data_IF_687213977598
#
_entry.id   IF_687213977598
#
_cell.length_a   1.000
_cell.length_b   1.000
_cell.length_c   1.000
_cell.angle_alpha   90.00
_cell.angle_beta   90.00
_cell.angle_gamma   90.00
#
_symmetry.space_group_name_H-M   'P 1'
#
loop_
_entity.id
_entity.type
_entity.pdbx_description
1 polymer ?
#
# COMPACT_ATOMS: atom_id res chain seq x y z
N UNK A 1 -3.07 1.96 -13.81
CA UNK A 1 -4.08 1.55 -12.21
C UNK A 1 -4.48 3.03 -11.93
N UNK A 2 -5.81 2.73 -10.83
CA UNK A 2 -6.35 3.88 -10.66
C UNK A 2 -6.67 3.59 -8.69
N UNK A 3 -6.24 4.46 -8.09
CA UNK A 3 -6.03 4.46 -6.77
C UNK A 3 -7.10 5.64 -6.33
N UNK A 4 -7.70 4.80 -4.90
CA UNK A 4 -8.76 5.86 -4.64
C UNK A 4 -8.50 5.83 -3.01
N UNK A 5 -8.86 6.32 -2.27
CA UNK A 5 -8.60 6.46 -0.25
C UNK A 5 -10.18 7.24 -0.71
N UNK A 6 -10.51 6.64 0.71
CA UNK A 6 -12.62 7.48 1.07
C UNK A 6 -12.26 6.41 2.50
N UNK A 7 -12.53 7.05 3.34
CA UNK A 7 -12.51 6.37 4.79
C UNK A 7 -11.56 5.27 5.17
N UNK A 8 -10.73 5.50 5.12
CA UNK A 8 -9.54 3.88 5.31
C UNK A 8 -9.38 3.50 4.11
N UNK A 9 -10.60 3.06 3.63
CA UNK A 9 -10.55 2.15 2.54
C UNK A 9 -10.19 2.73 1.33
N UNK A 10 -8.81 1.79 0.81
CA UNK A 10 -8.26 1.86 -0.17
C UNK A 10 -8.91 1.26 -1.13
N UNK A 11 -9.44 2.00 -2.61
CA UNK A 11 -9.58 1.03 -3.38
C UNK A 11 -8.38 1.00 -4.57
N UNK A 12 -8.11 -0.05 -5.29
CA UNK A 12 -7.13 -0.24 -6.88
C UNK A 12 -8.46 -0.86 -7.53
N UNK A 13 -8.28 -0.06 -9.18
CA UNK A 13 -8.70 -0.40 -9.89
C UNK A 13 -8.09 -0.96 -10.60
N UNK A 14 -7.39 -2.05 -11.51
CA UNK A 14 -6.29 -2.61 -12.28
C UNK A 14 -7.21 -2.62 -13.54
N UNK A 15 -6.28 -2.90 -14.58
CA UNK A 15 -6.77 -3.64 -15.66
C UNK A 15 -7.98 -4.81 -15.64
N UNK A 16 -7.51 -5.77 -14.80
CA UNK A 16 -8.10 -7.01 -14.51
C UNK A 16 -8.92 -7.66 -13.49
N UNK A 17 -9.01 -6.20 -12.74
CA UNK A 17 -9.88 -6.89 -11.08
C UNK A 17 -9.64 -5.42 -10.39
N UNK A 18 -10.68 -5.68 -9.37
CA UNK A 18 -10.83 -4.18 -8.70
C UNK A 18 -10.47 -4.89 -6.97
N UNK A 19 -9.48 -4.08 -6.50
CA UNK A 19 -8.95 -4.58 -5.39
C UNK A 19 -9.19 -3.80 -4.19
N UNK A 20 -10.06 -4.09 -3.12
CA UNK A 20 -10.21 -3.08 -1.94
C UNK A 20 -9.79 -3.96 -1.15
N UNK A 21 -9.15 -2.69 0.39
CA UNK A 21 -8.81 -2.58 1.06
C UNK A 21 -8.59 -1.81 2.27
N UNK A 22 -9.65 -2.44 3.45
CA UNK A 22 -9.87 -2.12 4.41
C UNK A 22 -9.96 -2.57 5.88
N UNK A 23 -10.77 -2.93 6.15
CA UNK A 23 -10.31 -4.49 7.06
C UNK A 23 -10.14 -5.87 6.66
N UNK A 24 -10.49 -5.91 5.64
CA UNK A 24 -10.24 -7.41 4.91
C UNK A 24 -9.15 -6.72 3.04
N UNK A 25 -8.75 -8.38 2.47
CA UNK A 25 -8.48 -7.56 1.47
C UNK A 25 -9.38 -8.48 0.57
N UNK A 26 -10.21 -7.62 -0.60
CA UNK A 26 -10.91 -8.04 -1.30
C UNK A 26 -10.93 -7.70 -2.94
N UNK A 27 -10.74 -8.63 -3.62
CA UNK A 27 -10.54 -8.86 -4.84
C UNK A 27 -11.30 -9.13 -5.69
N UNK A 28 -12.31 -8.29 -6.36
CA UNK A 28 -13.51 -8.60 -7.25
C UNK A 28 -14.35 -8.74 -5.88
N UNK A 29 -15.27 -10.15 -6.15
CA UNK A 29 -16.51 -10.68 -4.89
C UNK A 29 -15.38 -11.55 -3.92
N UNK A 30 -13.95 -11.78 -4.58
CA UNK A 30 -13.47 -12.60 -3.47
C UNK A 30 -12.87 -11.93 -2.12
N UNK A 31 -12.82 -12.87 -1.02
CA UNK A 31 -12.39 -12.04 0.17
C UNK A 31 -11.37 -12.93 0.75
N UNK A 32 -9.69 -12.35 0.47
CA UNK A 32 -9.03 -13.32 0.74
C UNK A 32 -8.57 -13.23 2.46
N UNK A 33 -8.96 -14.26 2.61
CA UNK A 33 -9.08 -15.17 4.31
C UNK A 33 -7.67 -15.06 4.93
N UNK A 34 -6.59 -14.99 4.80
CA UNK A 34 -5.24 -14.86 5.78
C UNK A 34 -4.12 -14.96 4.77
N UNK A 35 -3.12 -16.03 5.45
CA UNK A 35 -1.57 -16.17 5.01
C UNK A 35 -1.31 -17.18 3.92
N UNK A 36 -1.18 -17.30 3.14
CA UNK A 36 -0.96 -18.23 1.64
C UNK A 36 -0.76 -17.51 0.54
N UNK A 37 -0.29 -17.87 -0.52
CA UNK A 37 -0.77 -17.18 -2.27
C UNK A 37 -1.93 -17.72 -2.52
N UNK A 38 -2.50 -16.76 -3.43
CA UNK A 38 -3.73 -16.79 -4.32
C UNK A 38 -3.52 -16.24 -5.23
N UNK A 39 -4.64 -16.87 -6.55
CA UNK A 39 -4.10 -16.06 -7.93
C UNK A 39 -6.06 -15.76 -7.80
N UNK A 40 -6.57 -14.30 -7.96
CA UNK A 40 -7.67 -14.00 -8.06
C UNK A 40 -7.66 -12.70 -9.53
N UNK A 41 -8.64 -13.41 -10.43
CA UNK A 41 -8.60 -12.42 -11.77
C UNK A 41 -7.32 -11.95 -12.30
N UNK A 42 -6.55 -12.68 -12.01
CA UNK A 42 -5.31 -12.42 -12.64
C UNK A 42 -4.12 -11.59 -11.66
N UNK A 43 -4.32 -11.18 -10.88
CA UNK A 43 -3.58 -10.70 -9.52
C UNK A 43 -3.38 -12.46 -8.69
N UNK A 44 -1.93 -12.11 -8.57
CA UNK A 44 -0.99 -12.88 -7.39
C UNK A 44 -1.53 -11.82 -6.11
N UNK A 45 -1.60 -13.28 -5.13
CA UNK A 45 -1.52 -11.73 -3.73
C UNK A 45 -0.55 -13.04 -2.27
N UNK A 46 0.14 -12.72 -2.31
CA UNK A 46 0.68 -13.52 -1.19
C UNK A 46 0.15 -13.02 0.42
N UNK A 47 -0.42 -13.60 1.25
CA UNK A 47 -0.63 -13.23 2.33
C UNK A 47 0.50 -13.55 3.22
N UNK A 48 0.70 -12.56 3.88
CA UNK A 48 1.86 -12.69 5.01
C UNK A 48 1.51 -13.21 6.41
N UNK A 49 1.92 -14.07 7.25
CA UNK A 49 1.92 -14.62 8.20
C UNK A 49 1.72 -13.70 9.71
N UNK A 50 2.22 -12.20 9.53
CA UNK A 50 2.19 -11.36 10.51
C UNK A 50 1.54 -9.58 9.75
N UNK A 51 0.31 -10.05 9.20
CA UNK A 51 -0.23 -8.94 9.05
C UNK A 51 0.26 -8.40 7.54
N UNK A 52 -0.75 -7.76 6.74
CA UNK A 52 -0.62 -7.19 5.26
C UNK A 52 -0.35 -8.40 4.15
N UNK A 53 -0.30 -7.85 3.11
CA UNK A 53 -0.17 -9.03 1.51
C UNK A 53 0.65 -7.93 0.75
N UNK A 54 1.61 -8.73 -0.11
CA UNK A 54 1.95 -8.41 -1.42
C UNK A 54 1.30 -9.06 -2.17
N UNK A 55 1.11 -8.14 -3.48
CA UNK A 55 -0.05 -8.27 -4.85
C UNK A 55 0.57 -8.09 -5.86
N UNK A 56 0.68 -8.73 -7.02
CA UNK A 56 1.43 -7.97 -8.28
C UNK A 56 0.24 -8.40 -9.79
N UNK A 57 -0.15 -7.64 -9.99
CA UNK A 57 -0.88 -7.91 -11.51
C UNK A 57 0.38 -7.18 -12.70
N UNK A 58 -0.37 -8.04 -13.87
CA UNK A 58 0.48 -7.97 -14.87
C UNK A 58 1.74 -6.44 -15.09
N UNK A 59 1.10 -5.48 -13.98
CA UNK A 59 1.86 -3.99 -14.40
C UNK A 59 2.63 -3.67 -13.16
N UNK A 60 1.92 -4.35 -11.80
CA UNK A 60 2.98 -3.53 -11.07
C UNK A 60 2.39 -4.22 -9.46
N UNK A 61 3.56 -4.71 -8.73
CA UNK A 61 3.69 -5.37 -7.64
C UNK A 61 3.40 -3.96 -6.46
N UNK A 62 2.27 -4.46 -5.17
CA UNK A 62 1.88 -3.23 -4.79
C UNK A 62 2.25 -4.14 -3.17
N UNK A 63 2.37 -3.35 -1.80
CA UNK A 63 1.66 -4.10 -0.72
C UNK A 63 0.91 -3.42 0.44
N UNK A 64 0.48 -3.84 0.51
CA UNK A 64 -0.47 -3.44 2.02
C UNK A 64 0.04 -4.30 3.26
N UNK A 65 0.53 -2.80 4.26
CA UNK A 65 0.75 -3.26 5.60
C UNK A 65 -0.41 -2.74 5.81
N UNK A 66 -0.98 -4.08 6.74
CA UNK A 66 -1.77 -3.83 7.96
C UNK A 66 -2.15 -4.15 9.60
N UNK A 67 -1.78 -3.28 10.40
CA UNK A 67 -1.36 -3.60 11.74
C UNK A 67 -0.78 -4.17 12.21
N UNK A 68 0.56 -3.95 12.24
CA UNK A 68 1.72 -4.49 13.09
C UNK A 68 2.05 -4.18 14.00
N UNK A 69 1.92 -4.91 15.31
CA UNK A 69 2.80 -5.21 16.51
C UNK A 69 4.66 -5.79 15.99
N UNK A 70 4.50 -5.58 15.08
CA UNK A 70 6.65 -6.19 14.51
C UNK A 70 6.42 -6.04 13.31
N UNK A 71 8.11 -5.98 13.01
CA UNK A 71 8.89 -5.55 11.72
C UNK A 71 8.91 -6.42 10.92
N UNK A 72 9.01 -6.04 9.64
CA UNK A 72 8.86 -6.99 8.48
C UNK A 72 10.47 -7.42 8.56
N UNK A 73 10.28 -9.06 8.63
CA UNK A 73 11.67 -9.79 8.29
C UNK A 73 12.05 -9.72 6.88
N UNK A 74 13.22 -9.09 6.44
CA UNK A 74 14.13 -8.66 5.01
C UNK A 74 14.01 -9.63 4.38
N UNK A 75 13.88 -11.29 5.23
CA UNK A 75 14.61 -12.37 4.41
C UNK A 75 13.36 -12.87 3.62
N UNK A 76 12.19 -12.44 4.49
CA UNK A 76 10.86 -12.85 3.79
C UNK A 76 10.55 -12.20 2.96
N UNK A 77 10.79 -10.82 2.74
CA UNK A 77 10.89 -10.14 1.28
C UNK A 77 11.26 -10.68 -0.08
N UNK A 78 12.49 -11.32 -0.05
CA UNK A 78 13.59 -12.00 -1.24
C UNK A 78 12.43 -13.19 -1.83
N UNK A 79 12.07 -13.54 -1.22
CA UNK A 79 10.85 -14.56 -2.42
C UNK A 79 9.73 -13.89 -2.66
N UNK A 80 9.15 -13.15 -2.59
CA UNK A 80 8.64 -11.86 -3.15
C UNK A 80 8.51 -10.80 -4.25
N UNK A 81 7.47 -10.70 -5.18
CA UNK A 81 7.43 -9.99 -5.64
C UNK A 81 7.66 -8.53 -5.75
N UNK A 82 8.26 -7.69 -6.23
CA UNK A 82 8.93 -6.12 -6.34
C UNK A 82 7.96 -5.45 -6.06
N UNK A 83 7.89 -4.48 -4.82
CA UNK A 83 6.89 -3.62 -4.53
C UNK A 83 7.34 -2.22 -4.90
N UNK A 84 6.47 -1.97 -5.99
CA UNK A 84 6.46 -0.74 -6.31
C UNK A 84 6.10 0.50 -5.63
N UNK A 85 5.18 -0.28 -5.37
CA UNK A 85 3.85 1.06 -4.60
C UNK A 85 3.53 0.27 -3.21
N UNK A 86 3.61 0.88 -1.80
CA UNK A 86 3.44 0.43 -1.04
C UNK A 86 2.17 1.25 -0.33
N UNK A 87 0.85 0.62 0.31
CA UNK A 87 -0.15 1.15 0.71
C UNK A 87 0.47 0.57 2.27
N UNK A 88 -0.09 2.10 3.28
CA UNK A 88 0.25 1.65 4.85
C UNK A 88 -0.83 2.44 5.59
N UNK A 89 -1.60 1.75 6.33
CA UNK A 89 -2.09 2.22 7.37
C UNK A 89 -1.17 2.69 8.60
N UNK A 90 -0.45 3.44 8.60
CA UNK A 90 0.54 4.64 9.86
C UNK A 90 -0.26 3.92 11.12
N UNK A 91 1.02 3.50 12.26
CA UNK A 91 0.51 2.61 13.26
C UNK A 91 0.83 3.92 14.37
N UNK A 92 0.74 3.72 15.90
CA UNK A 92 1.02 4.82 16.65
C UNK A 92 2.48 4.14 16.81
N UNK A 93 3.55 3.60 16.74
CA UNK A 93 4.67 3.91 16.38
C UNK A 93 5.05 4.14 14.87
N UNK A 94 5.29 5.08 14.88
CA UNK A 94 5.51 5.93 13.56
C UNK A 94 7.22 5.35 12.88
N UNK A 95 8.02 5.49 14.02
CA UNK A 95 9.40 5.03 13.28
C UNK A 95 9.93 3.68 13.02
N UNK A 96 8.46 2.58 13.56
CA UNK A 96 8.73 1.55 13.19
C UNK A 96 8.04 1.32 11.48
N UNK A 97 7.06 2.35 11.43
CA UNK A 97 6.55 2.03 9.56
C UNK A 97 7.25 2.70 9.03
N UNK A 98 8.36 3.95 9.27
CA UNK A 98 9.46 3.90 8.60
C UNK A 98 10.59 2.88 8.25
N UNK A 99 10.74 2.33 9.16
CA UNK A 99 11.76 1.26 9.50
C UNK A 99 11.04 0.06 7.98
N UNK A 100 10.14 -0.04 7.82
CA UNK A 100 9.39 -1.10 7.40
C UNK A 100 9.17 -0.77 5.96
N UNK A 101 9.03 0.75 5.24
CA UNK A 101 9.01 1.79 4.72
C UNK A 101 10.25 1.02 3.66
N UNK A 102 11.52 1.14 4.48
CA UNK A 102 13.21 1.07 4.02
C UNK A 102 13.35 0.45 3.52
N UNK A 103 13.04 -1.59 4.50
CA UNK A 103 13.12 -2.86 3.94
C UNK A 103 12.43 -2.80 2.81
N UNK A 104 11.42 -2.48 2.43
CA UNK A 104 9.75 -2.61 1.21
C UNK A 104 11.26 -1.58 0.15
N UNK A 105 11.83 -0.78 0.40
CA UNK A 105 12.26 0.14 -0.93
C UNK A 105 11.23 0.15 -1.89
N UNK A 106 10.03 1.22 -1.57
CA UNK A 106 9.08 1.22 -2.25
C UNK A 106 9.33 2.29 -3.43
N UNK A 107 8.91 2.86 -4.60
CA UNK A 107 8.88 3.98 -5.33
C UNK A 107 7.87 4.58 -5.29
N UNK A 108 6.53 4.27 -4.30
CA UNK A 108 5.71 5.02 -3.99
C UNK A 108 4.66 5.03 -3.28
N UNK A 109 4.87 5.90 -2.11
CA UNK A 109 4.29 5.65 -1.05
C UNK A 109 2.66 5.58 -0.68
N UNK A 110 1.82 5.60 -0.50
CA UNK A 110 0.49 5.69 -0.11
C UNK A 110 -0.02 5.58 1.21
N UNK A 111 0.26 6.50 2.15
CA UNK A 111 -0.20 6.14 4.04
C UNK A 111 -1.70 6.72 4.24
N UNK A 112 -1.45 5.80 5.26
CA UNK A 112 -3.42 5.97 5.50
C UNK A 112 -3.59 5.97 7.08
N UNK A 113 -4.27 6.92 7.76
CA UNK A 113 -4.34 6.95 8.76
C UNK A 113 -5.06 8.25 9.40
N UNK A 114 -4.92 8.23 10.57
CA UNK A 114 -5.58 9.47 11.79
C UNK A 114 -4.94 11.23 11.08
N UNK A 115 -5.59 12.10 10.64
CA UNK A 115 -4.78 13.71 10.53
C UNK A 115 -3.87 13.75 11.15
N UNK A 116 -3.57 13.51 12.78
CA UNK A 116 -2.24 13.79 13.55
C UNK A 116 -1.07 12.69 12.62
N UNK A 117 -1.11 11.39 12.52
CA UNK A 117 -0.39 10.40 12.25
C UNK A 117 -0.15 11.02 10.70
N UNK A 118 -0.93 11.17 9.83
CA UNK A 118 -0.82 11.86 8.59
C UNK A 118 0.53 13.20 8.91
N UNK A 119 -0.03 14.10 9.42
CA UNK A 119 0.77 15.40 9.83
C UNK A 119 2.15 14.68 10.62
N UNK A 120 2.71 14.15 11.54
CA UNK A 120 3.75 13.56 11.68
C UNK A 120 4.58 12.71 10.79
N UNK A 121 4.13 11.93 10.14
CA UNK A 121 4.51 11.65 8.61
C UNK A 121 4.87 12.54 7.73
N UNK A 122 4.26 13.55 7.41
CA UNK A 122 4.53 14.36 6.50
C UNK A 122 5.85 15.05 6.95
N UNK A 123 5.52 15.40 8.50
CA UNK A 123 7.30 16.06 9.14
C UNK A 123 8.19 15.57 8.65
N UNK A 124 8.40 14.23 9.26
CA UNK A 124 9.49 13.20 8.88
C UNK A 124 9.81 12.59 7.61
N UNK A 125 9.25 12.48 6.41
CA UNK A 125 9.70 11.96 5.32
C UNK A 125 9.52 13.14 4.35
N UNK A 126 9.15 14.51 4.50
CA UNK A 126 8.64 15.96 3.41
C UNK A 126 8.10 15.09 2.41
N UNK A 127 8.34 16.43 1.42
CA UNK A 127 7.86 15.99 -0.11
C UNK A 127 6.84 15.13 -0.45
N UNK A 128 5.68 15.61 0.11
CA UNK A 128 4.72 14.80 -0.46
C UNK A 128 3.67 15.38 -1.45
N UNK A 129 2.67 14.51 -2.34
CA UNK A 129 1.85 14.97 -3.42
C UNK A 129 0.77 14.83 -2.75
N UNK A 130 -0.71 15.65 -2.42
CA UNK A 130 -1.77 16.34 -2.37
C UNK A 130 -2.76 15.37 -3.53
N UNK A 131 -3.00 14.57 -3.26
CA UNK A 131 -4.37 13.89 -4.00
C UNK A 131 -5.66 14.21 -3.62
N UNK A 132 -6.79 15.11 -4.54
CA UNK A 132 -8.36 15.28 -4.82
C UNK A 132 -8.89 13.91 -5.60
N UNK A 133 -9.49 12.76 -4.66
CA UNK A 133 -9.95 11.94 -5.66
C UNK A 133 -9.43 10.80 -5.56
N UNK A 134 -9.15 10.69 -7.21
CA UNK A 134 -8.58 9.80 -8.14
C UNK A 134 -6.94 9.75 -8.34
N UNK A 135 -6.16 9.21 -8.02
CA UNK A 135 -4.81 9.19 -8.64
C UNK A 135 -4.93 8.11 -9.50
N UNK A 136 -4.27 8.15 -10.61
CA UNK A 136 -3.51 7.54 -12.03
C UNK A 136 -2.70 6.89 -11.82
N UNK A 137 -1.83 5.76 -12.16
CA UNK A 137 -0.03 5.86 -11.91
C UNK A 137 -0.39 5.05 -13.40
N UNK A 138 0.87 5.14 -14.25
CA UNK A 138 1.30 4.59 -15.03
C UNK A 138 2.72 3.86 -15.29
N UNK A 139 3.27 3.05 -15.81
CA UNK A 139 4.98 3.05 -15.57
C UNK A 139 5.68 3.98 -15.58
N UNK A 140 5.55 4.88 -16.48
CA UNK A 140 6.08 6.01 -16.72
C UNK A 140 6.12 7.12 -15.42
N UNK A 141 5.04 7.10 -14.51
CA UNK A 141 4.78 7.89 -13.52
C UNK A 141 5.51 7.62 -12.34
N UNK A 142 6.25 6.00 -12.30
CA UNK A 142 7.30 5.54 -11.16
C UNK A 142 8.29 6.23 -11.41
N UNK A 143 9.24 6.82 -10.12
CA UNK A 143 9.81 7.64 -9.96
C UNK A 143 11.22 6.66 -10.56
N UNK A 144 12.57 7.79 -11.41
CA UNK A 144 13.56 6.89 -11.49
C UNK A 144 14.78 6.99 -10.29
N UNK A 145 14.46 7.68 -9.90
CA UNK A 145 15.35 7.95 -8.63
C UNK A 145 14.42 8.51 -7.38
N UNK A 146 14.42 7.61 -6.13
CA UNK A 146 13.82 8.24 -4.54
C UNK A 146 12.57 7.79 -4.71
N UNK A 147 11.69 8.07 -4.03
CA UNK A 147 10.15 7.57 -3.49
C UNK A 147 9.60 8.88 -4.02
N UNK A 148 8.01 8.75 -3.96
CA UNK A 148 7.23 9.52 -4.38
C UNK A 148 5.98 9.40 -3.27
N UNK A 149 5.61 10.70 -2.39
CA UNK A 149 4.70 9.95 -1.58
C UNK A 149 3.57 10.72 -1.81
N UNK A 150 2.31 10.08 -1.84
CA UNK A 150 0.90 10.96 -1.91
C UNK A 150 0.36 11.16 -1.12
N UNK A 151 -0.11 11.65 -0.69
CA UNK A 151 -1.58 12.07 0.30
C UNK A 151 -2.91 12.20 -0.25
N UNK A 152 -3.53 11.32 0.34
CA UNK A 152 -5.03 11.43 -0.60
C UNK A 152 -5.65 12.63 0.74
N UNK A 153 -6.32 14.03 0.23
CA UNK A 153 -7.53 14.56 1.05
C UNK A 153 -8.40 13.64 0.96
N UNK A 154 -8.75 13.00 2.60
CA UNK A 154 -10.12 12.57 2.78
C UNK A 154 -10.57 13.55 3.15
N UNK A 155 -11.96 14.17 2.66
CA UNK A 155 -12.80 14.90 2.53
C UNK A 155 -13.07 15.22 4.11
N UNK A 156 -12.59 15.99 4.74
CA UNK A 156 -13.48 16.71 6.11
C UNK A 156 -14.66 17.13 5.80
N UNK A 157 -15.84 16.42 5.66
CA UNK A 157 -17.23 17.28 6.39
C UNK A 157 -17.04 17.14 7.88
#
# INVERSE_FOLDING_TARGET
MQISVNNQKISIKTKQATITMNDNLKINDFEVSGPGEYEVGGVMVYGLTKGGYVLKDEEFGFCWLVNRDEEIDEKKLEDLPDVEILFITLSDDLNKDLKNIKIIEPKIIVPAGGPERIKEFIEKEGNVERVDGNLKITRMSLPLDGQKIYIFNNGSD
#
